data_IF_404632402244
#
_entry.id   IF_404632402244
#
_cell.length_a   1.000
_cell.length_b   1.000
_cell.length_c   1.000
_cell.angle_alpha   90.00
_cell.angle_beta   90.00
_cell.angle_gamma   90.00
#
_symmetry.space_group_name_H-M   'P 1'
#
loop_
_entity.id
_entity.type
_entity.pdbx_description
1 polymer ?
#
# COMPACT_ATOMS: atom_id res chain seq x y z
N UNK A 1 7.16 4.33 0.91
CA UNK A 1 7.67 3.09 0.28
C UNK A 1 6.75 2.60 0.00
N UNK A 2 6.01 1.75 -1.41
CA UNK A 2 5.59 0.60 -2.05
C UNK A 2 6.32 -0.12 -2.41
N UNK A 3 5.98 -1.87 -1.91
CA UNK A 3 6.44 -2.76 -2.48
C UNK A 3 5.16 -3.79 -2.76
N UNK A 4 5.56 -4.19 -4.70
CA UNK A 4 4.85 -4.89 -5.22
C UNK A 4 5.78 -6.25 -5.40
N UNK A 5 4.77 -7.25 -5.00
CA UNK A 5 5.21 -8.75 -5.46
C UNK A 5 4.79 -9.29 -6.72
N UNK A 6 5.70 -9.75 -7.43
CA UNK A 6 5.11 -10.52 -8.58
C UNK A 6 6.27 -12.03 -8.89
N UNK A 7 4.88 -12.58 -8.95
CA UNK A 7 5.65 -13.92 -9.59
C UNK A 7 5.52 -14.33 -11.17
N UNK A 8 6.37 -15.01 -11.47
CA UNK A 8 6.13 -15.71 -12.83
C UNK A 8 7.29 -16.98 -13.07
N UNK A 9 6.64 -17.92 -13.06
CA UNK A 9 7.38 -19.25 -13.64
C UNK A 9 8.65 -19.58 -12.51
N UNK A 10 8.07 -19.56 -11.03
CA UNK A 10 9.38 -19.49 -10.03
C UNK A 10 10.21 -18.44 -9.77
N UNK A 11 10.12 -17.23 -10.31
CA UNK A 11 10.92 -16.41 -10.28
C UNK A 11 10.23 -15.17 -9.40
N UNK A 12 10.23 -14.50 -8.01
CA UNK A 12 9.59 -14.00 -7.27
C UNK A 12 10.71 -12.39 -7.86
N UNK A 13 9.38 -11.33 -8.09
CA UNK A 13 9.96 -9.74 -8.61
C UNK A 13 9.66 -9.60 -7.23
N UNK A 14 10.37 -8.52 -7.24
CA UNK A 14 10.22 -7.24 -5.82
C UNK A 14 10.32 -5.76 -6.78
N UNK A 15 9.31 -5.34 -6.86
CA UNK A 15 9.19 -4.07 -7.10
C UNK A 15 9.07 -2.83 -5.76
N UNK A 16 10.06 -1.91 -5.93
CA UNK A 16 9.70 -0.67 -5.26
C UNK A 16 10.02 0.40 -6.04
N UNK A 17 8.70 1.23 -5.13
CA UNK A 17 8.44 2.63 -5.86
C UNK A 17 8.39 3.70 -4.48
N UNK A 18 8.53 5.11 -4.52
CA UNK A 18 7.90 5.97 -4.19
C UNK A 18 6.32 6.34 -4.26
N UNK A 19 5.42 7.25 -3.67
CA UNK A 19 4.44 7.24 -3.94
C UNK A 19 4.18 7.94 -5.30
N UNK A 20 4.99 9.10 -5.30
CA UNK A 20 5.14 10.29 -6.70
C UNK A 20 5.89 9.37 -7.75
N UNK A 21 6.43 8.00 -7.58
CA UNK A 21 6.23 6.98 -8.90
C UNK A 21 5.37 6.64 -9.39
N UNK A 22 4.53 6.08 -8.47
CA UNK A 22 3.32 5.22 -8.41
C UNK A 22 2.04 5.61 -8.99
N UNK A 23 1.65 6.71 -8.78
CA UNK A 23 0.59 7.79 -8.81
C UNK A 23 0.83 8.23 -10.49
N UNK A 24 2.14 8.28 -11.12
CA UNK A 24 1.85 8.46 -12.55
C UNK A 24 1.38 7.58 -13.19
N UNK A 25 0.80 8.28 -14.78
CA UNK A 25 -0.03 7.30 -16.02
C UNK A 25 0.91 6.78 -16.30
N UNK A 26 2.32 6.66 -16.27
CA UNK A 26 3.33 5.79 -16.75
C UNK A 26 3.60 4.72 -16.13
N UNK A 27 3.50 4.66 -14.77
CA UNK A 27 3.66 3.44 -14.23
C UNK A 27 2.33 2.90 -14.11
N UNK A 28 1.04 3.04 -13.93
CA UNK A 28 -0.20 2.93 -14.53
C UNK A 28 -0.03 1.51 -15.31
N UNK A 29 0.60 2.45 -16.63
CA UNK A 29 0.62 1.81 -17.57
C UNK A 29 1.53 0.34 -17.47
N UNK A 30 2.46 0.53 -17.09
CA UNK A 30 3.29 -0.63 -16.73
C UNK A 30 2.89 -1.46 -16.14
N UNK A 31 2.08 -1.48 -14.52
CA UNK A 31 1.21 -1.90 -14.10
C UNK A 31 -0.20 -3.25 -14.42
N UNK A 32 -0.64 -1.94 -15.77
CA UNK A 32 -1.54 -2.50 -16.23
C UNK A 32 -1.06 -3.75 -17.00
N UNK A 33 -0.53 -3.80 -18.32
CA UNK A 33 -0.02 -4.19 -18.81
C UNK A 33 1.35 -5.51 -18.30
N UNK A 34 1.75 -5.21 -18.03
CA UNK A 34 3.28 -5.99 -17.45
C UNK A 34 3.07 -6.76 -16.53
N UNK A 35 2.15 -6.38 -15.26
CA UNK A 35 2.12 -6.95 -14.09
C UNK A 35 0.82 -7.39 -13.20
N UNK A 36 -0.22 -7.15 -13.81
CA UNK A 36 -1.69 -7.09 -13.34
C UNK A 36 -2.16 -8.04 -13.26
N UNK A 37 -1.82 -9.62 -14.01
CA UNK A 37 -1.77 -10.97 -14.01
C UNK A 37 -0.93 -11.80 -12.35
N UNK A 38 0.37 -10.98 -12.41
CA UNK A 38 1.26 -11.40 -12.09
C UNK A 38 1.09 -10.88 -10.37
N UNK A 39 0.93 -10.12 -10.11
CA UNK A 39 1.00 -9.23 -8.80
C UNK A 39 0.05 -9.73 -7.65
N UNK A 40 0.68 -10.80 -7.01
CA UNK A 40 0.18 -11.18 -5.45
C UNK A 40 -0.03 -10.96 -4.09
N UNK A 41 0.87 -9.66 -4.22
CA UNK A 41 1.07 -8.72 -3.49
C UNK A 41 1.01 -6.86 -3.08
N UNK A 42 0.29 -5.79 -2.51
CA UNK A 42 0.86 -5.00 -2.41
C UNK A 42 0.95 -4.72 -0.78
N UNK A 43 2.49 -3.99 -1.08
CA UNK A 43 2.54 -3.19 0.46
C UNK A 43 3.08 -1.96 1.11
N UNK A 44 2.38 -1.45 1.03
CA UNK A 44 2.88 0.06 1.78
C UNK A 44 3.25 0.36 2.99
N UNK A 45 4.85 0.68 2.85
CA UNK A 45 5.66 1.07 4.01
C UNK A 45 5.02 2.64 4.47
N UNK A 46 5.39 2.95 5.97
CA UNK A 46 5.55 3.75 6.25
C UNK A 46 3.77 4.54 5.80
N UNK A 47 2.58 3.90 6.24
CA UNK A 47 1.17 4.21 6.13
C UNK A 47 0.56 5.28 6.56
N UNK A 48 1.57 5.51 7.92
CA UNK A 48 0.70 6.57 8.99
C UNK A 48 1.24 7.70 7.88
N UNK A 49 1.96 7.91 7.31
CA UNK A 49 2.10 8.84 6.42
C UNK A 49 0.75 9.34 5.29
N UNK A 50 -0.26 8.51 5.51
CA UNK A 50 -1.90 8.94 4.81
C UNK A 50 -2.44 9.88 5.54
N UNK A 51 -2.18 9.48 7.21
CA UNK A 51 -3.25 10.69 8.20
C UNK A 51 -2.44 11.62 8.75
N UNK A 52 -3.22 12.75 8.78
CA UNK A 52 -2.93 14.21 8.26
C UNK A 52 -2.56 14.33 10.32
N UNK A 53 -3.08 13.24 11.18
CA UNK A 53 -2.89 13.40 12.38
C UNK A 53 -0.80 12.32 12.75
N UNK A 54 -0.48 11.86 11.62
CA UNK A 54 0.55 11.00 11.48
C UNK A 54 1.93 12.20 11.93
N UNK A 55 3.25 11.84 12.13
CA UNK A 55 3.97 12.58 12.35
C UNK A 55 4.74 12.77 11.48
N UNK A 56 4.39 12.62 10.14
CA UNK A 56 4.85 13.01 8.64
C UNK A 56 3.93 12.68 7.57
N UNK A 57 2.90 13.53 7.58
CA UNK A 57 2.00 13.51 6.56
C UNK A 57 2.52 14.04 5.56
N UNK A 58 2.18 13.40 3.98
CA UNK A 58 2.05 13.15 2.46
C UNK A 58 1.15 13.13 1.75
N UNK A 59 0.85 13.99 0.97
CA UNK A 59 -0.44 14.45 0.84
C UNK A 59 -0.53 13.63 -0.61
N UNK A 60 0.70 12.96 -1.39
CA UNK A 60 0.89 12.14 -2.26
C UNK A 60 0.05 10.60 -2.25
N UNK A 61 0.75 10.06 -0.55
CA UNK A 61 -0.20 9.15 0.07
C UNK A 61 -1.74 8.99 0.03
N UNK A 62 -2.08 10.00 -0.29
CA UNK A 62 -3.54 10.15 -0.83
C UNK A 62 -3.95 9.73 -2.02
N UNK A 63 -3.05 9.35 -2.98
CA UNK A 63 -3.73 9.09 -4.31
C UNK A 63 -2.99 7.44 -4.51
N UNK A 64 -2.59 7.22 -3.44
CA UNK A 64 -1.89 5.48 -3.39
C UNK A 64 -2.92 4.37 -3.50
N UNK A 65 -4.09 4.51 -3.19
CA UNK A 65 -5.25 4.02 -2.81
C UNK A 65 -5.74 3.29 -4.53
N UNK A 66 -5.38 4.02 -5.68
CA UNK A 66 -5.68 3.66 -6.91
C UNK A 66 -4.97 2.34 -7.42
N UNK A 67 -3.82 2.37 -6.32
CA UNK A 67 -3.26 0.61 -7.09
C UNK A 67 -4.67 -0.29 -6.35
N UNK A 68 -5.87 -0.06 -5.43
CA UNK A 68 -6.55 -1.33 -5.37
C UNK A 68 -7.35 -1.60 -6.77
N UNK A 69 -7.59 -0.16 -8.06
CA UNK A 69 -8.21 -0.46 -8.82
C UNK A 69 -7.67 -1.67 -9.87
N UNK A 70 -6.54 -1.87 -9.70
CA UNK A 70 -5.55 -1.92 -11.02
C UNK A 70 -5.15 -3.37 -10.28
N UNK A 71 -5.47 -4.01 -8.85
CA UNK A 71 -5.42 -5.38 -8.54
C UNK A 71 -6.16 -5.53 -7.78
N UNK A 72 -6.75 -7.14 -7.38
CA UNK A 72 -7.27 -7.57 -6.23
C UNK A 72 -6.48 -8.29 -5.19
N UNK A 73 -5.37 -8.14 -4.84
CA UNK A 73 -4.60 -9.30 -4.69
C UNK A 73 -4.47 -8.58 -2.93
N UNK A 74 -3.73 -9.31 -1.92
CA UNK A 74 -3.96 -9.18 -0.79
C UNK A 74 -3.01 -7.70 -0.76
N UNK A 75 -3.42 -6.70 0.68
CA UNK A 75 -2.57 -5.43 0.72
C UNK A 75 -2.19 -5.74 2.10
N UNK A 76 -0.78 -5.53 2.44
CA UNK A 76 -0.13 -5.50 4.07
C UNK A 76 0.42 -4.12 4.06
N UNK A 77 -0.11 -3.61 5.57
CA UNK A 77 0.28 -2.24 5.71
C UNK A 77 1.14 -2.02 7.24
N UNK A 78 2.13 -1.91 6.46
CA UNK A 78 3.48 -1.09 7.66
C UNK A 78 3.64 0.37 8.16
N UNK A 79 3.42 0.28 9.30
CA UNK A 79 3.80 1.10 9.98
C UNK A 79 4.16 1.22 11.78
N UNK A 80 4.86 2.24 12.54
CA UNK A 80 5.67 2.58 13.54
C UNK A 80 4.27 2.92 14.50
N UNK A 81 3.65 3.70 13.80
CA UNK A 81 2.16 4.23 14.47
C UNK A 81 1.11 3.95 13.96
N UNK A 82 0.09 3.61 14.80
CA UNK A 82 -1.34 3.03 14.24
C UNK A 82 -2.29 3.24 15.36
N UNK A 83 -1.98 4.85 15.88
CA UNK A 83 -3.22 5.19 16.63
C UNK A 83 -4.73 4.54 15.43
N UNK A 84 -6.11 4.85 16.73
CA UNK A 84 -7.45 4.52 15.62
C UNK A 84 -7.44 5.18 14.78
N UNK A 85 -7.31 6.81 14.49
CA UNK A 85 -7.47 7.84 13.49
C UNK A 85 -6.44 7.32 12.62
N UNK A 86 -5.06 7.20 13.03
CA UNK A 86 -4.17 6.61 11.86
C UNK A 86 -5.12 5.79 11.34
N UNK A 87 -5.32 4.54 11.92
CA UNK A 87 -6.21 3.14 11.16
C UNK A 87 -7.06 3.68 10.30
N UNK A 88 -8.01 4.18 10.89
CA UNK A 88 -8.95 4.54 10.19
C UNK A 88 -9.37 5.24 9.00
N UNK A 89 -7.90 6.08 9.07
CA UNK A 89 -7.68 7.28 7.67
C UNK A 89 -7.00 6.24 6.32
N UNK A 90 -5.72 5.16 7.19
CA UNK A 90 -5.10 3.75 6.06
C UNK A 90 -6.57 3.62 5.47
N UNK A 91 -7.04 3.13 6.28
CA UNK A 91 -8.54 2.24 5.91
C UNK A 91 -9.31 2.89 4.71
N UNK A 92 -9.50 4.22 5.12
CA UNK A 92 -10.83 5.25 4.37
C UNK A 92 -9.76 5.33 2.62
N UNK A 93 -8.55 5.75 2.98
CA UNK A 93 -7.56 5.85 1.66
C UNK A 93 -7.75 4.72 1.30
N UNK A 94 -6.99 3.65 1.70
CA UNK A 94 -6.71 2.57 0.79
C UNK A 94 -8.00 2.03 0.46
N UNK A 95 -9.20 2.09 0.63
CA UNK A 95 -10.27 1.28 0.40
C UNK A 95 -10.82 0.31 0.85
N UNK A 96 -9.94 -0.32 2.23
CA UNK A 96 -10.15 -1.13 2.97
C UNK A 96 -11.17 -1.28 3.49
N UNK A 97 -11.80 -2.37 3.22
CA UNK A 97 -13.06 -2.60 4.37
C UNK A 97 -12.74 -3.11 5.22
N UNK A 98 -13.04 -2.81 7.06
CA UNK A 98 -13.06 -2.65 7.96
C UNK A 98 -13.05 -4.32 8.40
N UNK A 99 -14.05 -5.42 7.93
CA UNK A 99 -14.26 -6.44 7.96
C UNK A 99 -12.91 -7.19 7.83
N UNK A 100 -12.32 -6.92 6.94
CA UNK A 100 -11.11 -7.22 6.34
C UNK A 100 -9.43 -6.71 6.96
N UNK A 101 -9.60 -6.39 7.65
CA UNK A 101 -8.78 -5.46 8.57
C UNK A 101 -7.92 -6.52 9.64
N UNK A 102 -7.23 -7.14 9.45
CA UNK A 102 -6.35 -7.80 10.53
C UNK A 102 -5.13 -7.14 11.23
N UNK A 103 -5.16 -6.74 12.30
CA UNK A 103 -3.98 -6.42 12.54
C UNK A 103 -3.20 -7.36 13.26
N UNK A 104 -1.72 -7.97 12.75
CA UNK A 104 -1.21 -9.21 12.44
C UNK A 104 -0.23 -9.34 13.60
N UNK A 105 0.48 -8.20 13.61
CA UNK A 105 1.06 -7.76 14.78
C UNK A 105 1.38 -6.44 15.60
N UNK A 106 1.32 -6.07 16.45
CA UNK A 106 2.05 -4.76 17.20
C UNK A 106 2.88 -5.08 18.46
N UNK A 107 3.94 -4.44 17.87
CA UNK A 107 5.40 -4.38 19.09
C UNK A 107 5.17 -3.84 20.08
N UNK A 108 4.33 -4.37 21.25
CA UNK A 108 4.28 -4.16 22.83
C UNK A 108 5.79 -2.95 22.89
N UNK A 109 5.45 -1.96 23.33
CA UNK A 109 6.22 -1.10 24.24
C UNK A 109 6.97 -0.66 22.80
N UNK A 110 6.88 0.15 22.10
CA UNK A 110 7.23 1.96 21.26
C UNK A 110 6.41 2.90 21.81
#
# INVERSE_FOLDING_TARGET
TFILFSHNKGCATVLIASPEAIITRHWKAVLDNTYRERLCMVAYDEAHCISVWGLDFREKYLKVGVLQSITECPVLTLTATATTEIKNDIARTLGLRSEKLNVIYVLPNR
#
